data_IF_159045885212
#
_entry.id   IF_159045885212
#
_cell.length_a   1.000
_cell.length_b   1.000
_cell.length_c   1.000
_cell.angle_alpha   90.00
_cell.angle_beta   90.00
_cell.angle_gamma   90.00
#
_symmetry.space_group_name_H-M   'P 1'
#
loop_
_entity.id
_entity.type
_entity.pdbx_description
1 polymer ?
#
# COMPACT_ATOMS: atom_id res chain seq x y z
N UNK A 1 -0.68 -25.34 7.53
CA UNK A 1 0.00 -23.78 7.65
C UNK A 1 -1.12 -23.08 6.67
N UNK A 2 -1.82 -22.08 7.61
CA UNK A 2 -2.91 -21.58 7.55
C UNK A 2 -3.19 -20.42 6.43
N UNK A 3 -4.20 -20.67 5.78
CA UNK A 3 -4.68 -19.75 5.49
C UNK A 3 -5.45 -18.80 5.98
N UNK A 4 -4.29 -17.84 5.92
CA UNK A 4 -4.85 -16.62 6.36
C UNK A 4 -5.98 -15.38 5.23
N UNK A 5 -7.32 -16.22 5.70
CA UNK A 5 -8.22 -15.56 4.96
C UNK A 5 -8.27 -14.29 4.23
N UNK A 6 -8.86 -14.40 3.34
CA UNK A 6 -8.61 -12.93 2.70
C UNK A 6 -9.14 -11.62 3.41
N UNK A 7 -10.44 -12.12 4.33
CA UNK A 7 -11.15 -11.21 5.44
C UNK A 7 -10.07 -11.03 6.26
N UNK A 8 -9.19 -11.64 7.18
CA UNK A 8 -8.35 -11.35 8.18
C UNK A 8 -6.80 -10.23 7.32
N UNK A 9 -6.73 -10.70 5.79
CA UNK A 9 -5.77 -9.31 5.21
C UNK A 9 -6.20 -8.25 4.64
N UNK A 10 -7.38 -8.29 4.31
CA UNK A 10 -8.53 -7.00 4.08
C UNK A 10 -8.33 -6.19 5.42
N UNK A 11 -9.00 -6.55 6.44
CA UNK A 11 -9.10 -6.08 7.69
C UNK A 11 -7.62 -5.22 8.13
N UNK A 12 -7.06 -6.23 7.77
CA UNK A 12 -5.28 -5.40 8.14
C UNK A 12 -4.41 -4.05 7.44
N UNK A 13 -4.97 -4.47 6.29
CA UNK A 13 -4.71 -3.63 5.36
C UNK A 13 -5.84 -2.26 5.11
N UNK A 14 -7.05 -2.10 5.66
CA UNK A 14 -8.36 -1.13 5.97
C UNK A 14 -7.79 -0.54 7.42
N UNK A 15 -7.28 -1.44 8.25
CA UNK A 15 -6.82 -0.70 9.28
C UNK A 15 -5.67 0.08 9.23
N UNK A 16 -4.27 -0.64 8.92
CA UNK A 16 -3.33 0.35 8.33
C UNK A 16 -4.28 2.11 7.69
N UNK A 17 -4.70 1.62 6.65
CA UNK A 17 -5.15 2.36 5.61
C UNK A 17 -6.16 3.87 6.64
N UNK A 18 -6.92 3.41 7.70
CA UNK A 18 -7.21 4.50 8.76
C UNK A 18 -6.41 5.27 9.57
N UNK A 19 -5.29 3.90 10.17
CA UNK A 19 -4.06 4.70 11.01
C UNK A 19 -3.39 5.64 9.94
N UNK A 20 -3.02 5.91 8.70
CA UNK A 20 -2.04 6.97 8.11
C UNK A 20 -3.03 7.62 7.69
N UNK A 21 -4.59 7.75 7.23
CA UNK A 21 -5.46 9.12 7.34
C UNK A 21 -5.72 9.78 8.59
N UNK A 22 -6.03 8.81 9.53
CA UNK A 22 -6.13 9.37 10.92
C UNK A 22 -4.78 10.07 11.44
N UNK A 23 -3.64 9.93 11.06
CA UNK A 23 -2.26 9.94 11.66
C UNK A 23 -2.11 11.78 10.73
N UNK A 24 -1.98 11.43 9.55
CA UNK A 24 -1.76 12.48 8.35
C UNK A 24 -3.07 13.03 8.15
N UNK A 25 -4.64 13.05 8.46
CA UNK A 25 -5.28 14.02 8.03
C UNK A 25 -5.34 14.22 6.43
N UNK A 26 -6.38 15.24 5.83
CA UNK A 26 -6.04 15.82 4.50
C UNK A 26 -4.82 17.42 4.14
N UNK A 27 -4.53 16.86 3.35
CA UNK A 27 -3.71 17.82 2.74
C UNK A 27 -2.53 17.63 2.08
N UNK A 28 -2.22 16.68 2.20
CA UNK A 28 -0.54 16.03 1.46
C UNK A 28 -0.87 15.47 0.46
N UNK A 29 0.59 15.15 -0.44
CA UNK A 29 0.72 14.31 -1.58
C UNK A 29 0.43 13.19 -1.70
N UNK A 30 -0.42 12.65 -3.02
CA UNK A 30 -0.47 11.13 -2.92
C UNK A 30 0.95 10.10 -2.09
N UNK A 31 1.89 10.72 -2.70
CA UNK A 31 3.77 10.18 -2.49
C UNK A 31 3.68 9.91 -1.17
N UNK A 32 3.14 10.91 -0.04
CA UNK A 32 2.90 10.92 1.26
C UNK A 32 2.15 9.73 1.74
N UNK A 33 0.90 9.58 1.00
CA UNK A 33 -0.01 8.31 1.67
C UNK A 33 0.59 7.22 1.48
N UNK A 34 1.00 7.05 -0.28
CA UNK A 34 1.66 5.88 -0.58
C UNK A 34 2.79 5.25 0.65
N UNK A 35 3.41 6.56 0.79
CA UNK A 35 4.53 5.98 1.24
C UNK A 35 4.35 5.76 3.14
N UNK A 36 3.32 6.06 3.59
CA UNK A 36 3.26 5.81 4.74
C UNK A 36 2.42 4.32 5.02
N UNK A 37 1.53 4.01 4.19
CA UNK A 37 0.66 2.92 3.84
C UNK A 37 1.91 1.84 3.55
N UNK A 38 2.23 2.06 2.72
CA UNK A 38 3.74 1.19 2.80
C UNK A 38 4.24 0.58 3.82
N UNK A 39 4.33 1.80 4.39
CA UNK A 39 5.56 1.68 5.42
C UNK A 39 4.75 1.00 6.88
N UNK A 40 3.28 1.03 7.17
CA UNK A 40 2.36 0.55 8.01
C UNK A 40 2.40 -0.92 7.48
N UNK A 41 2.11 -1.29 6.19
CA UNK A 41 2.15 -2.51 5.40
C UNK A 41 2.62 -3.39 5.45
N UNK A 42 4.09 -2.64 5.86
CA UNK A 42 5.37 -3.77 5.74
C UNK A 42 5.71 -4.00 7.45
N UNK A 43 5.23 -3.12 7.75
CA UNK A 43 5.31 -3.12 9.41
C UNK A 43 4.34 -4.15 10.00
N UNK A 44 3.47 -4.28 9.81
CA UNK A 44 2.10 -5.51 9.81
C UNK A 44 2.59 -7.07 9.49
N UNK A 45 4.24 -6.93 8.77
CA UNK A 45 3.90 -8.62 8.41
C UNK A 45 3.93 -8.68 6.93
N UNK A 46 3.36 -7.75 5.74
CA UNK A 46 3.05 -8.24 4.61
C UNK A 46 4.14 -7.29 3.45
N UNK A 47 4.31 -8.01 2.51
CA UNK A 47 5.29 -7.23 1.31
C UNK A 47 4.30 -6.37 0.67
N UNK A 48 4.82 -5.60 0.61
CA UNK A 48 3.81 -4.92 -0.72
C UNK A 48 4.76 -3.80 -1.07
N UNK A 49 4.74 -3.41 -2.86
CA UNK A 49 5.58 -2.83 -3.67
C UNK A 49 4.41 -1.34 -4.11
N UNK A 50 5.40 -0.70 -4.00
CA UNK A 50 5.02 0.44 -4.51
C UNK A 50 4.77 1.21 -5.84
N UNK A 51 3.72 1.27 -6.21
CA UNK A 51 3.52 1.90 -7.71
C UNK A 51 3.60 1.13 -9.01
N UNK A 52 3.31 -0.25 -8.88
CA UNK A 52 4.04 -1.09 -10.03
C UNK A 52 3.56 -0.95 -11.08
N UNK A 53 4.32 -0.43 -12.39
CA UNK A 53 3.69 -0.50 -13.91
C UNK A 53 3.36 -1.39 -14.17
N UNK A 54 1.87 -1.46 -14.27
CA UNK A 54 1.00 -1.88 -14.87
C UNK A 54 0.70 -1.98 -16.01
N UNK A 55 1.86 -3.46 -16.97
CA UNK A 55 1.76 -3.21 -18.25
C UNK A 55 2.21 -4.55 -19.03
N UNK A 56 1.07 -4.56 -19.91
CA UNK A 56 1.43 -5.69 -20.82
C UNK A 56 2.43 -5.23 -21.65
N UNK A 57 3.01 -4.26 -21.95
CA UNK A 57 3.53 -3.40 -22.50
C UNK A 57 5.15 -2.42 -22.16
N UNK A 58 6.13 -3.32 -22.31
CA UNK A 58 7.41 -2.27 -22.39
C UNK A 58 7.29 -1.05 -23.30
N UNK A 59 8.29 -0.11 -23.60
CA UNK A 59 7.55 1.06 -24.08
C UNK A 59 7.00 1.89 -23.55
N UNK A 60 7.43 2.73 -22.91
CA UNK A 60 7.75 4.21 -22.38
C UNK A 60 8.97 4.84 -21.22
N UNK A 61 10.09 4.21 -22.00
CA UNK A 61 11.39 5.47 -21.48
C UNK A 61 12.28 4.87 -22.75
N UNK A 62 12.21 5.13 -23.49
CA UNK A 62 13.85 5.63 -24.07
C UNK A 62 13.21 7.07 -24.86
N UNK A 63 14.04 7.98 -24.50
CA UNK A 63 13.87 9.73 -24.84
C UNK A 63 13.02 10.46 -24.11
#
# INVERSE_FOLDING_TARGET
MSELTISQITHKVIGCAYEVSNTLGAGFVEKVYENALAHLVRKSGLHVAQQYLLCSSAIIFSV
#
